data_IF_025422682683
#
_entry.id   IF_025422682683
#
_cell.length_a   1.000
_cell.length_b   1.000
_cell.length_c   1.000
_cell.angle_alpha   90.00
_cell.angle_beta   90.00
_cell.angle_gamma   90.00
#
_symmetry.space_group_name_H-M   'P 1'
#
loop_
_entity.id
_entity.type
_entity.pdbx_description
1 polymer ?
#
# COMPACT_ATOMS: atom_id res chain seq x y z
N UNK A 1 -19.03 -67.03 50.82
CA UNK A 1 -17.32 -67.55 50.24
C UNK A 1 -17.91 -67.02 48.94
N UNK A 2 -16.74 -66.66 48.54
CA UNK A 2 -17.40 -65.46 46.99
C UNK A 2 -16.45 -66.49 45.89
N UNK A 3 -17.67 -66.64 44.84
CA UNK A 3 -16.96 -67.24 43.59
C UNK A 3 -17.08 -65.87 42.42
N UNK A 4 -15.85 -66.35 41.44
CA UNK A 4 -15.37 -65.21 40.49
C UNK A 4 -15.86 -65.13 39.52
N UNK A 5 -15.93 -63.52 39.10
CA UNK A 5 -16.45 -63.02 38.18
C UNK A 5 -15.90 -63.56 36.48
N UNK A 6 -16.14 -64.07 35.42
CA UNK A 6 -15.72 -64.36 34.19
C UNK A 6 -15.83 -63.14 33.33
N UNK A 7 -15.12 -62.09 33.55
CA UNK A 7 -15.69 -61.20 32.34
C UNK A 7 -13.91 -60.42 31.80
N UNK A 8 -13.16 -60.69 31.06
CA UNK A 8 -11.88 -60.01 31.22
C UNK A 8 -11.09 -60.59 29.80
N UNK A 9 -11.31 -61.50 28.98
CA UNK A 9 -10.45 -62.15 27.95
C UNK A 9 -10.27 -60.95 26.85
N UNK A 10 -11.80 -60.93 26.53
CA UNK A 10 -12.43 -59.78 25.12
C UNK A 10 -11.69 -58.28 25.64
N UNK A 11 -12.25 -57.99 26.70
CA UNK A 11 -12.00 -56.55 26.65
C UNK A 11 -10.62 -56.34 27.04
N UNK A 12 -9.67 -57.17 27.62
CA UNK A 12 -8.61 -56.86 27.77
C UNK A 12 -7.57 -56.90 26.65
N UNK A 13 -8.14 -57.95 25.61
CA UNK A 13 -7.20 -57.83 24.21
C UNK A 13 -7.69 -57.05 23.63
N UNK A 14 -8.85 -55.97 23.81
CA UNK A 14 -9.25 -54.75 22.99
C UNK A 14 -8.32 -53.51 23.41
N UNK A 15 -7.88 -53.70 25.15
CA UNK A 15 -7.71 -52.33 25.58
C UNK A 15 -5.79 -52.41 25.55
N UNK A 16 -5.58 -53.95 24.97
CA UNK A 16 -3.81 -54.18 24.97
C UNK A 16 -3.65 -53.62 23.52
N UNK A 17 -4.48 -54.25 22.74
CA UNK A 17 -4.64 -53.90 21.14
C UNK A 17 -4.55 -52.28 20.99
N UNK A 18 -5.52 -51.37 21.74
CA UNK A 18 -5.51 -50.10 21.41
C UNK A 18 -4.47 -49.39 22.48
N UNK A 19 -3.66 -49.97 23.34
CA UNK A 19 -2.67 -49.71 24.08
C UNK A 19 -1.35 -49.80 22.98
N UNK A 20 -1.28 -50.62 22.50
CA UNK A 20 -0.16 -50.77 21.30
C UNK A 20 -0.46 -49.85 20.11
N UNK A 21 -1.94 -49.50 19.75
CA UNK A 21 -1.76 -48.39 18.50
C UNK A 21 -1.80 -46.85 19.20
N UNK A 22 -1.99 -47.04 20.41
CA UNK A 22 -1.93 -45.47 20.99
C UNK A 22 -0.32 -45.28 21.27
N UNK A 23 0.51 -45.94 21.16
CA UNK A 23 1.89 -45.58 21.13
C UNK A 23 2.07 -44.32 20.71
N UNK A 24 3.11 -43.55 21.15
CA UNK A 24 3.33 -42.20 20.83
C UNK A 24 4.18 -41.99 19.43
N UNK A 25 4.52 -43.37 18.92
CA UNK A 25 5.46 -43.19 17.66
C UNK A 25 4.28 -43.82 16.90
N UNK A 26 2.95 -44.73 17.23
CA UNK A 26 2.56 -44.69 16.14
C UNK A 26 1.37 -43.71 15.74
N UNK A 27 0.88 -42.82 16.58
CA UNK A 27 0.33 -41.44 16.81
C UNK A 27 1.11 -40.32 15.89
N UNK A 28 2.28 -40.37 15.95
CA UNK A 28 3.18 -39.87 15.17
C UNK A 28 3.52 -40.07 13.73
N UNK A 29 3.40 -41.05 12.89
CA UNK A 29 3.24 -41.66 11.83
C UNK A 29 2.35 -41.95 11.34
N UNK A 30 0.76 -41.93 12.13
CA UNK A 30 -0.49 -41.66 11.62
C UNK A 30 -0.56 -39.72 11.57
N UNK A 31 -0.04 -38.96 12.27
CA UNK A 31 -0.40 -37.67 11.92
C UNK A 31 0.22 -37.41 10.82
N UNK A 32 1.87 -38.41 10.59
CA UNK A 32 2.37 -37.77 9.45
C UNK A 32 2.23 -37.97 8.09
N UNK A 33 1.09 -39.47 8.44
CA UNK A 33 0.41 -40.15 7.13
C UNK A 33 -0.32 -39.19 6.99
N UNK A 34 -1.54 -38.54 7.67
CA UNK A 34 -2.58 -37.35 7.53
C UNK A 34 -2.02 -36.48 6.99
N UNK A 35 -1.33 -35.67 7.47
CA UNK A 35 -0.46 -34.73 6.41
C UNK A 35 0.11 -35.12 5.70
N UNK A 36 0.60 -35.99 4.98
CA UNK A 36 1.00 -36.29 3.57
C UNK A 36 0.11 -36.51 2.49
N UNK A 37 -1.19 -37.21 3.26
CA UNK A 37 -2.27 -37.45 2.20
C UNK A 37 -3.27 -36.22 2.08
N UNK A 38 -3.20 -35.05 3.31
CA UNK A 38 -4.06 -33.96 2.51
C UNK A 38 -2.84 -32.90 1.77
N UNK A 39 -1.71 -33.09 2.17
CA UNK A 39 -0.67 -32.10 0.91
C UNK A 39 -0.48 -32.48 -0.28
N UNK A 40 -0.77 -34.18 -0.43
CA UNK A 40 -0.95 -34.92 -1.45
C UNK A 40 -1.88 -34.54 -2.12
N UNK A 41 -3.14 -34.87 -1.77
CA UNK A 41 -4.38 -34.50 -2.53
C UNK A 41 -4.34 -32.90 -3.04
N UNK A 42 -4.34 -32.10 -1.99
CA UNK A 42 -3.98 -30.96 -2.11
C UNK A 42 -2.80 -30.55 -3.79
N UNK A 43 -1.96 -30.98 -3.71
CA UNK A 43 -1.05 -30.80 -5.07
C UNK A 43 -1.44 -31.54 -6.29
N UNK A 44 -2.00 -32.86 -6.05
CA UNK A 44 -2.87 -33.29 -6.76
C UNK A 44 -4.18 -32.82 -7.97
N UNK A 45 -5.20 -31.88 -6.63
CA UNK A 45 -6.03 -31.34 -7.29
C UNK A 45 -5.78 -29.65 -7.82
N UNK A 46 -4.60 -29.41 -7.95
CA UNK A 46 -3.78 -28.11 -7.83
C UNK A 46 -3.79 -28.41 -9.54
N UNK A 47 -2.24 -29.70 -9.59
CA UNK A 47 -1.90 -29.80 -10.43
C UNK A 47 -3.25 -29.98 -11.92
N UNK A 48 -4.39 -30.77 -11.72
CA UNK A 48 -5.39 -31.46 -12.45
C UNK A 48 -6.15 -29.63 -12.60
N UNK A 49 -6.34 -28.83 -11.82
CA UNK A 49 -7.15 -27.75 -12.34
C UNK A 49 -5.95 -26.85 -12.52
N UNK A 50 -4.89 -26.75 -12.67
CA UNK A 50 -4.22 -26.07 -13.69
C UNK A 50 -3.21 -26.24 -14.52
N UNK A 51 -3.28 -27.82 -14.59
CA UNK A 51 -2.45 -28.53 -15.57
C UNK A 51 -1.00 -28.38 -15.09
N UNK A 52 0.10 -29.42 -15.56
CA UNK A 52 1.21 -29.26 -15.40
C UNK A 52 2.30 -29.23 -15.76
N UNK A 53 2.27 -28.35 -16.64
CA UNK A 53 3.11 -27.32 -17.11
C UNK A 53 2.74 -26.01 -16.51
N UNK A 54 1.77 -25.25 -15.98
CA UNK A 54 1.68 -24.42 -15.14
C UNK A 54 2.08 -24.30 -13.63
N UNK A 55 1.95 -25.91 -13.43
CA UNK A 55 1.75 -25.75 -11.90
C UNK A 55 3.63 -25.97 -11.87
N UNK A 56 4.27 -26.70 -12.85
CA UNK A 56 5.95 -27.26 -12.65
C UNK A 56 6.20 -25.05 -12.79
N UNK A 57 5.88 -24.20 -13.84
CA UNK A 57 6.37 -22.78 -14.08
C UNK A 57 6.12 -22.63 -12.70
N UNK A 58 4.76 -22.46 -11.65
CA UNK A 58 5.14 -21.92 -10.29
C UNK A 58 5.88 -22.62 -9.20
N UNK A 59 5.82 -23.71 -9.07
CA UNK A 59 7.27 -24.39 -8.55
C UNK A 59 8.24 -24.01 -8.42
N UNK A 60 8.81 -23.81 -9.70
CA UNK A 60 10.38 -23.37 -10.01
C UNK A 60 9.86 -21.60 -9.53
N UNK A 61 9.08 -21.24 -9.65
CA UNK A 61 9.11 -19.84 -9.72
C UNK A 61 9.51 -19.55 -7.77
N UNK A 62 8.29 -20.48 -6.96
CA UNK A 62 7.88 -21.14 -5.49
C UNK A 62 9.67 -21.06 -5.19
N UNK A 63 10.58 -21.99 -5.60
CA UNK A 63 12.04 -22.62 -5.30
C UNK A 63 12.72 -21.31 -5.27
N UNK A 64 12.64 -20.60 -6.57
CA UNK A 64 13.09 -19.29 -6.69
C UNK A 64 13.12 -18.41 -5.89
N UNK A 65 12.09 -18.00 -5.08
CA UNK A 65 11.42 -16.56 -4.65
C UNK A 65 12.36 -17.76 -3.62
N UNK A 66 11.72 -18.84 -2.69
CA UNK A 66 12.34 -19.02 -1.24
C UNK A 66 14.41 -18.84 -1.40
N UNK A 67 14.76 -19.90 -2.32
CA UNK A 67 16.37 -19.32 -2.96
C UNK A 67 16.80 -18.08 -2.60
N UNK A 68 15.87 -17.25 -4.04
CA UNK A 68 16.61 -15.50 -3.51
C UNK A 68 16.26 -14.79 -2.03
N UNK A 69 15.01 -15.51 -1.37
CA UNK A 69 14.92 -15.16 0.40
C UNK A 69 15.99 -15.97 0.77
N UNK A 70 16.51 -16.44 0.62
CA UNK A 70 17.75 -17.04 1.78
C UNK A 70 18.97 -17.00 1.59
N UNK A 71 19.23 -16.32 -0.05
CA UNK A 71 20.30 -15.68 -0.45
C UNK A 71 20.14 -14.28 0.67
N UNK A 72 19.56 -13.80 0.01
CA UNK A 72 19.04 -12.39 1.09
C UNK A 72 19.13 -12.16 2.23
N UNK A 73 18.76 -13.35 3.29
CA UNK A 73 18.83 -14.20 4.07
C UNK A 73 20.53 -13.63 5.03
N UNK A 74 21.55 -13.84 3.98
CA UNK A 74 23.14 -14.06 3.86
C UNK A 74 23.45 -12.96 4.92
N UNK A 75 24.02 -12.61 5.79
CA UNK A 75 24.51 -11.28 6.35
C UNK A 75 25.52 -10.74 5.78
N UNK A 76 25.80 -10.76 4.65
CA UNK A 76 27.03 -10.11 3.67
C UNK A 76 25.99 -9.54 2.49
N UNK A 77 24.93 -10.05 2.46
CA UNK A 77 24.27 -9.61 1.14
C UNK A 77 23.15 -8.76 1.74
N UNK A 78 22.64 -9.22 3.19
CA UNK A 78 21.88 -8.05 3.58
C UNK A 78 22.22 -6.56 3.79
N UNK A 79 23.99 -7.09 4.51
CA UNK A 79 24.50 -5.59 5.15
C UNK A 79 24.88 -4.79 3.76
N UNK A 80 24.90 -5.48 2.35
CA UNK A 80 24.79 -4.40 1.36
C UNK A 80 23.79 -3.68 0.50
N UNK A 81 22.54 -4.68 0.88
CA UNK A 81 21.60 -4.32 0.49
C UNK A 81 21.26 -3.15 1.67
N UNK A 82 21.54 -3.48 3.00
CA UNK A 82 20.73 -2.20 3.63
C UNK A 82 21.78 -0.84 3.34
N UNK A 83 22.72 -1.35 2.75
CA UNK A 83 23.57 0.35 2.96
C UNK A 83 23.60 0.75 2.06
N UNK A 84 22.84 0.06 0.63
CA UNK A 84 22.68 0.95 -0.82
C UNK A 84 20.62 1.35 -0.34
N UNK A 85 20.01 1.05 0.51
CA UNK A 85 18.75 1.63 0.75
C UNK A 85 19.11 2.98 1.71
N UNK A 86 20.28 2.67 2.62
CA UNK A 86 20.17 3.84 3.38
C UNK A 86 20.78 5.19 2.52
N UNK A 87 21.89 4.73 1.28
CA UNK A 87 22.06 5.70 0.10
C UNK A 87 21.02 6.13 -0.40
N UNK A 88 20.47 5.10 -0.67
CA UNK A 88 18.78 5.76 -1.64
C UNK A 88 18.23 6.59 -0.90
N UNK A 89 17.86 6.53 0.91
CA UNK A 89 16.89 7.40 1.49
C UNK A 89 18.01 8.64 1.81
N UNK A 90 19.00 8.98 1.80
CA UNK A 90 19.82 9.94 1.94
C UNK A 90 19.61 11.14 1.12
N UNK A 91 19.77 9.66 -0.27
CA UNK A 91 19.38 10.87 -1.68
C UNK A 91 18.24 11.68 -2.12
N UNK A 92 17.07 10.84 -1.40
CA UNK A 92 15.48 11.11 -1.27
C UNK A 92 15.79 12.49 -0.53
N UNK A 93 16.44 12.10 0.85
CA UNK A 93 15.75 13.80 1.96
C UNK A 93 16.91 14.71 1.15
N UNK A 94 17.75 14.51 0.65
CA UNK A 94 18.52 15.42 0.39
C UNK A 94 17.74 16.13 -0.79
N UNK A 95 17.10 15.37 -1.61
CA UNK A 95 16.54 15.80 -2.75
C UNK A 95 15.65 16.55 -2.23
N UNK A 96 15.08 16.29 -1.21
CA UNK A 96 13.03 16.98 -0.99
C UNK A 96 13.08 17.97 -0.11
N UNK A 97 14.18 18.17 0.32
CA UNK A 97 14.37 19.02 1.99
C UNK A 97 15.80 19.96 1.46
N UNK A 98 15.80 21.22 1.16
CA UNK A 98 16.62 22.40 1.60
C UNK A 98 17.21 21.70 2.68
N UNK A 99 19.03 21.75 2.69
CA UNK A 99 19.41 21.18 4.01
C UNK A 99 20.87 22.47 3.84
N UNK A 100 21.13 22.93 4.81
CA UNK A 100 22.39 23.79 4.84
C UNK A 100 22.35 24.83 5.63
N UNK A 101 23.84 25.02 5.96
CA UNK A 101 23.47 26.89 6.86
C UNK A 101 22.73 27.63 6.01
N UNK A 102 22.84 27.77 5.12
CA UNK A 102 22.45 29.30 4.42
C UNK A 102 20.47 29.10 4.25
N UNK A 103 19.83 27.43 5.14
CA UNK A 103 18.41 27.59 4.37
C UNK A 103 17.70 28.22 5.96
N UNK A 104 16.70 28.62 5.66
CA UNK A 104 16.03 29.70 7.07
C UNK A 104 15.22 28.78 7.36
N UNK A 105 14.84 28.06 8.56
CA UNK A 105 13.88 27.48 9.14
C UNK A 105 13.18 27.61 9.91
N UNK A 106 12.08 27.87 10.01
CA UNK A 106 10.62 28.60 10.76
C UNK A 106 10.35 27.50 11.51
N UNK A 107 10.69 27.26 12.36
CA UNK A 107 10.46 25.80 13.97
C UNK A 107 9.13 26.77 14.69
N UNK A 108 9.37 27.05 14.82
CA UNK A 108 8.55 28.32 16.13
C UNK A 108 7.52 29.01 15.64
N UNK A 109 6.17 29.68 15.81
CA UNK A 109 5.58 30.61 15.56
C UNK A 109 6.16 31.85 15.84
N UNK A 110 6.65 33.48 14.84
CA UNK A 110 7.03 34.07 15.15
C UNK A 110 6.38 34.89 16.33
N UNK A 111 7.39 35.57 17.21
CA UNK A 111 6.78 36.45 18.39
C UNK A 111 5.68 37.45 17.75
N UNK A 112 5.94 38.41 16.90
CA UNK A 112 5.00 39.33 16.34
C UNK A 112 4.80 38.93 14.57
N UNK A 113 3.78 38.71 14.08
CA UNK A 113 3.08 38.62 12.24
C UNK A 113 4.00 39.69 12.20
N UNK A 114 4.63 39.10 10.52
CA UNK A 114 4.84 39.44 9.62
C UNK A 114 4.06 40.28 8.71
N UNK A 115 4.73 41.17 7.74
CA UNK A 115 3.62 41.92 6.85
C UNK A 115 3.20 40.96 5.90
N UNK A 116 2.68 41.87 4.71
CA UNK A 116 2.04 40.39 4.00
C UNK A 116 3.26 40.59 2.92
N UNK A 117 4.38 41.67 2.50
CA UNK A 117 5.57 41.97 1.50
C UNK A 117 6.42 40.88 2.29
N UNK A 118 6.75 40.68 3.87
CA UNK A 118 7.79 39.97 3.74
C UNK A 118 7.19 38.77 3.62
N UNK A 119 6.12 38.11 3.76
CA UNK A 119 5.65 36.83 3.35
C UNK A 119 5.89 36.34 2.05
N UNK A 120 5.58 37.38 1.21
CA UNK A 120 6.15 37.31 -0.07
C UNK A 120 7.90 37.04 -0.73
N UNK A 121 8.26 38.02 0.16
CA UNK A 121 9.73 37.87 -0.14
C UNK A 121 10.56 36.31 0.50
N UNK A 122 9.92 36.32 1.61
CA UNK A 122 10.31 34.57 2.35
C UNK A 122 9.88 33.14 1.41
N UNK A 123 8.41 33.53 0.58
CA UNK A 123 7.95 32.48 -0.28
C UNK A 123 9.47 32.64 -1.81
N UNK A 124 9.39 33.47 -2.18
CA UNK A 124 10.53 33.80 -2.89
C UNK A 124 12.08 33.47 -2.71
N UNK A 125 12.47 33.89 -1.08
CA UNK A 125 13.62 33.04 -1.00
C UNK A 125 13.79 31.21 -0.48
N UNK A 126 12.65 30.77 0.05
CA UNK A 126 12.21 29.64 0.02
C UNK A 126 12.13 28.40 -1.41
N UNK A 127 11.58 29.10 -2.94
CA UNK A 127 11.39 29.43 -4.03
C UNK A 127 13.15 28.65 -4.12
N UNK A 128 14.00 29.90 -3.94
CA UNK A 128 15.52 30.17 -4.29
C UNK A 128 16.38 28.91 -3.67
N UNK A 129 16.01 28.68 -2.32
CA UNK A 129 16.30 27.93 -1.03
C UNK A 129 16.04 25.97 -1.38
N UNK A 130 14.82 26.39 -2.56
CA UNK A 130 14.49 25.05 -2.97
C UNK A 130 15.38 24.09 -3.98
N UNK A 131 16.26 25.09 -4.57
CA UNK A 131 16.82 24.53 -5.75
C UNK A 131 15.83 23.77 -6.67
N UNK A 132 14.99 23.94 -6.69
CA UNK A 132 14.50 23.37 -7.87
C UNK A 132 14.66 23.21 -8.72
N UNK A 133 15.84 23.13 -10.05
CA UNK A 133 16.26 22.81 -11.37
C UNK A 133 15.10 22.03 -12.45
N UNK A 134 13.89 21.71 -11.77
CA UNK A 134 13.23 21.50 -12.52
C UNK A 134 12.12 22.33 -13.23
N UNK A 135 12.23 22.84 -14.47
CA UNK A 135 12.09 23.18 -15.40
C UNK A 135 10.65 22.45 -16.18
N UNK A 136 9.88 22.53 -15.35
CA UNK A 136 9.03 21.76 -15.95
C UNK A 136 7.84 22.52 -17.03
N UNK A 137 7.98 24.06 -16.83
CA UNK A 137 7.68 24.63 -17.59
C UNK A 137 8.31 24.03 -19.49
N UNK A 138 9.25 23.83 -19.49
CA UNK A 138 10.04 22.78 -20.57
C UNK A 138 9.64 21.79 -21.20
N UNK A 139 8.50 21.04 -19.97
CA UNK A 139 7.73 19.52 -20.05
C UNK A 139 9.02 18.50 -19.71
N UNK A 140 10.21 19.00 -18.75
CA UNK A 140 10.80 17.94 -18.62
C UNK A 140 10.43 17.10 -17.40
N UNK A 141 9.69 17.37 -17.05
CA UNK A 141 9.14 16.46 -15.61
C UNK A 141 6.96 15.96 -15.95
N UNK A 142 7.56 14.51 -16.06
CA UNK A 142 6.25 13.69 -16.50
C UNK A 142 5.29 13.41 -14.90
N UNK A 143 4.22 13.95 -15.56
CA UNK A 143 3.33 13.35 -14.27
C UNK A 143 2.72 15.01 -13.31
N UNK A 144 3.55 15.47 -13.13
CA UNK A 144 4.07 16.94 -12.43
C UNK A 144 2.58 18.11 -12.46
N UNK A 145 2.91 18.52 -13.41
CA UNK A 145 2.19 19.88 -13.77
C UNK A 145 1.33 19.33 -15.23
N UNK A 146 0.05 19.55 -15.48
CA UNK A 146 -1.09 18.94 -16.39
C UNK A 146 -0.84 20.22 -17.94
N UNK A 147 -0.98 21.49 -16.97
CA UNK A 147 -1.31 22.40 -18.45
C UNK A 147 -0.40 23.48 -17.85
N UNK A 148 -0.51 23.80 -17.14
CA UNK A 148 0.77 25.62 -16.51
C UNK A 148 1.10 26.63 -17.07
N UNK A 149 -0.20 26.64 -18.31
CA UNK A 149 -0.25 27.76 -18.70
C UNK A 149 -0.86 28.99 -18.06
N UNK A 150 -0.41 30.22 -18.27
CA UNK A 150 -0.37 31.73 -17.71
C UNK A 150 -1.84 31.92 -17.96
N UNK A 151 -2.44 31.95 -18.81
CA UNK A 151 -4.30 32.27 -19.51
C UNK A 151 -5.05 31.36 -18.41
N UNK A 152 -4.52 30.06 -18.37
CA UNK A 152 -5.75 29.05 -17.26
C UNK A 152 -4.85 29.26 -16.35
N UNK A 153 -3.99 29.99 -15.36
CA UNK A 153 -3.88 30.32 -14.17
C UNK A 153 -4.45 31.03 -13.29
N UNK A 154 -4.51 32.10 -14.97
CA UNK A 154 -4.89 33.32 -14.11
C UNK A 154 -6.55 32.85 -13.70
N UNK A 155 -7.13 32.36 -14.60
CA UNK A 155 -8.69 32.13 -14.48
C UNK A 155 -8.86 31.16 -12.84
N UNK A 156 -7.97 30.19 -12.66
CA UNK A 156 -7.88 29.54 -11.42
C UNK A 156 -7.95 30.63 -10.39
N UNK A 157 -6.78 31.34 -10.32
CA UNK A 157 -6.55 32.34 -9.52
C UNK A 157 -7.53 33.50 -8.69
N UNK A 158 -7.91 34.00 -9.79
CA UNK A 158 -9.13 34.21 -9.79
C UNK A 158 -10.54 33.87 -9.06
N UNK A 159 -11.01 32.94 -9.41
CA UNK A 159 -12.01 31.66 -8.96
C UNK A 159 -11.31 31.05 -7.31
N UNK A 160 -10.09 31.49 -7.13
CA UNK A 160 -9.19 30.88 -5.63
C UNK A 160 -9.77 32.29 -4.84
N UNK A 161 -9.37 33.30 -5.62
CA UNK A 161 -9.71 34.39 -4.77
C UNK A 161 -11.28 34.89 -4.27
N UNK A 162 -12.00 34.43 -5.17
CA UNK A 162 -13.40 34.85 -5.17
C UNK A 162 -14.55 34.32 -3.91
N UNK A 163 -13.44 32.33 -3.96
CA UNK A 163 -14.30 31.71 -3.73
C UNK A 163 -13.22 31.03 -1.98
N UNK A 164 -12.34 32.09 -1.66
CA UNK A 164 -10.97 31.52 -0.38
C UNK A 164 -11.78 31.27 0.53
N UNK A 165 -12.91 32.06 0.70
CA UNK A 165 -13.48 30.92 2.70
C UNK A 165 -15.22 30.52 1.78
N UNK A 166 -15.30 29.99 0.91
CA UNK A 166 -16.44 29.50 0.86
C UNK A 166 -16.09 27.91 1.65
N UNK A 167 -17.19 27.48 2.17
CA UNK A 167 -17.24 26.06 2.83
C UNK A 167 -18.49 25.32 2.31
N UNK A 168 -18.46 24.09 1.25
CA UNK A 168 -19.51 23.07 1.03
C UNK A 168 -20.19 23.18 1.90
N UNK A 169 -19.95 22.71 3.30
CA UNK A 169 -20.79 22.45 4.12
C UNK A 169 -22.01 23.23 4.67
N UNK A 170 -21.95 24.61 4.24
CA UNK A 170 -22.64 25.54 4.65
C UNK A 170 -23.50 25.73 3.03
N UNK A 171 -24.59 25.01 2.22
CA UNK A 171 -24.62 25.78 0.98
C UNK A 171 -25.88 26.25 0.88
N UNK A 172 -26.64 26.82 2.25
CA UNK A 172 -26.89 28.27 2.73
C UNK A 172 -26.17 29.43 2.41
N UNK A 173 -25.01 29.55 2.93
CA UNK A 173 -24.03 30.64 2.89
C UNK A 173 -23.84 30.32 1.34
N UNK A 174 -23.66 29.96 0.66
CA UNK A 174 -22.77 29.45 -0.09
C UNK A 174 -23.39 28.44 -1.30
N UNK A 175 -24.32 29.37 -1.87
CA UNK A 175 -25.78 28.87 -2.78
C UNK A 175 -24.25 28.65 -4.44
N UNK A 176 -23.81 29.00 -4.77
CA UNK A 176 -23.20 29.61 -5.78
C UNK A 176 -22.38 28.64 -5.83
N UNK A 177 -21.32 27.92 -4.79
CA UNK A 177 -20.50 27.09 -4.76
C UNK A 177 -21.12 25.74 -5.08
N UNK A 178 -22.43 25.49 -4.14
CA UNK A 178 -23.01 24.07 -4.27
C UNK A 178 -23.95 24.40 -5.98
N UNK A 179 -24.22 25.24 -6.65
CA UNK A 179 -24.39 25.37 -7.72
C UNK A 179 -23.43 24.67 -8.93
N UNK A 180 -21.93 25.12 -8.63
CA UNK A 180 -21.06 25.18 -9.75
C UNK A 180 -20.40 23.26 -8.85
N UNK A 181 -21.13 22.79 -7.83
CA UNK A 181 -20.66 21.80 -7.38
C UNK A 181 -21.43 20.57 -8.66
N UNK A 182 -22.31 20.88 -8.44
CA UNK A 182 -23.75 20.32 -9.13
C UNK A 182 -23.78 20.07 -10.68
N UNK A 183 -23.42 21.20 -11.00
CA UNK A 183 -22.77 21.04 -12.73
C UNK A 183 -21.63 21.16 -13.37
N UNK A 184 -20.33 20.68 -12.13
CA UNK A 184 -19.52 20.09 -12.72
C UNK A 184 -20.04 18.51 -12.44
N UNK A 185 -20.70 18.30 -12.05
CA UNK A 185 -21.03 16.45 -11.62
C UNK A 185 -21.83 16.66 -12.54
N UNK A 186 -22.81 16.89 -13.02
CA UNK A 186 -23.58 16.84 -14.07
C UNK A 186 -22.65 16.79 -15.70
N UNK A 187 -21.68 17.85 -15.27
CA UNK A 187 -20.91 17.75 -16.62
C UNK A 187 -19.76 16.25 -17.41
N UNK A 188 -19.09 16.14 -15.76
CA UNK A 188 -18.94 14.73 -16.00
C UNK A 188 -19.46 13.31 -16.44
N UNK A 189 -20.72 13.57 -15.86
CA UNK A 189 -21.74 12.72 -16.14
C UNK A 189 -22.02 12.20 -17.59
N UNK A 190 -22.46 13.73 -18.21
CA UNK A 190 -22.49 13.67 -19.74
C UNK A 190 -21.20 13.25 -20.85
N UNK A 191 -20.03 13.33 -20.11
CA UNK A 191 -18.72 12.91 -20.88
C UNK A 191 -18.44 11.77 -20.67
N UNK A 192 -18.88 10.89 -19.64
CA UNK A 192 -18.39 9.71 -19.56
C UNK A 192 -19.99 8.52 -19.43
N UNK A 193 -21.06 9.05 -19.51
CA UNK A 193 -22.34 7.98 -19.35
C UNK A 193 -23.42 9.34 -20.46
N UNK A 194 -23.47 9.47 -22.23
CA UNK A 194 -23.96 10.22 -22.30
C UNK A 194 -25.95 9.94 -22.52
N UNK A 195 -25.97 8.49 -21.98
CA UNK A 195 -27.39 7.86 -22.09
C UNK A 195 -28.61 8.43 -20.89
N UNK A 196 -27.59 9.41 -20.18
CA UNK A 196 -28.58 9.65 -18.76
C UNK A 196 -28.94 11.07 -18.92
N UNK A 197 -30.05 11.17 -19.93
CA UNK A 197 -31.01 11.88 -19.46
C UNK A 197 -31.47 12.21 -18.63
N UNK A 198 -30.81 13.63 -17.54
CA UNK A 198 -30.92 14.31 -16.66
C UNK A 198 -32.63 15.62 -16.90
N UNK A 199 -33.67 15.21 -16.72
CA UNK A 199 -34.44 16.47 -16.84
C UNK A 199 -34.22 17.55 -16.45
N UNK A 200 -34.54 19.04 -17.17
CA UNK A 200 -34.61 19.85 -16.60
C UNK A 200 -34.98 19.91 -15.54
N UNK A 201 -34.46 21.07 -14.36
CA UNK A 201 -35.46 21.59 -12.98
C UNK A 201 -35.78 22.31 -14.04
#
# INVERSE_FOLDING_TARGET
>A
MPGTVATNSATARAVATLRLGLTFNNLKSSLLYYVLVVHLLKAYRHVVARGPLQTFNEARLAILRSAFSLMFKLPSIKSKVDSEMAKARLDIENKMVPSGPSVTRHLALPKMGHTPEWIKEEMDRMDREANSDCDWKQGKLSGAVYHGGEDLEKVITAAIAKYLVSNPLHPDVFPAVRKMDAEIVAMCLRMYVPSLSFMPA
#
